data_IF_084031542078
#
_entry.id   IF_084031542078
#
_cell.length_a   1.000
_cell.length_b   1.000
_cell.length_c   1.000
_cell.angle_alpha   90.00
_cell.angle_beta   90.00
_cell.angle_gamma   90.00
#
_symmetry.space_group_name_H-M   'P 1'
#
loop_
_entity.id
_entity.type
_entity.pdbx_description
1 polymer ?
#
# COMPACT_ATOMS: atom_id res chain seq x y z
N UNK A 1 -15.70 -28.41 30.68
CA UNK A 1 -15.93 -28.66 29.10
C UNK A 1 -15.53 -27.32 28.21
N UNK A 2 -16.57 -26.31 27.98
CA UNK A 2 -16.85 -24.96 27.15
C UNK A 2 -15.58 -24.41 27.43
N UNK A 3 -14.67 -24.23 28.72
CA UNK A 3 -13.43 -23.40 28.99
C UNK A 3 -12.23 -23.92 28.54
N UNK A 4 -12.03 -25.21 28.93
CA UNK A 4 -11.04 -26.39 27.83
C UNK A 4 -10.84 -26.57 26.47
N UNK A 5 -12.42 -26.01 25.99
CA UNK A 5 -12.46 -26.55 24.16
C UNK A 5 -11.81 -25.01 24.11
N UNK A 6 -12.45 -23.94 24.28
CA UNK A 6 -11.90 -22.28 24.05
C UNK A 6 -10.36 -22.27 24.02
N UNK A 7 -10.11 -22.24 25.52
CA UNK A 7 -8.56 -22.39 25.76
C UNK A 7 -7.82 -23.42 24.20
N UNK A 8 -8.07 -24.41 24.15
CA UNK A 8 -7.72 -24.97 23.15
C UNK A 8 -7.49 -24.44 21.60
N UNK A 9 -8.63 -23.77 21.62
CA UNK A 9 -8.82 -23.24 20.17
C UNK A 9 -8.10 -21.98 19.89
N UNK A 10 -8.07 -21.50 21.28
CA UNK A 10 -7.26 -20.25 21.55
C UNK A 10 -6.12 -20.05 21.00
N UNK A 11 -5.38 -21.33 21.61
CA UNK A 11 -3.77 -21.80 21.30
C UNK A 11 -3.59 -22.66 20.24
N UNK A 12 -4.17 -23.22 19.55
CA UNK A 12 -4.60 -23.11 18.42
C UNK A 12 -4.45 -21.92 17.34
N UNK A 13 -5.37 -21.22 17.29
CA UNK A 13 -5.06 -19.94 17.08
C UNK A 13 -4.52 -18.84 16.53
N UNK A 14 -3.44 -19.14 17.70
CA UNK A 14 -2.03 -18.44 18.36
C UNK A 14 -0.94 -19.00 17.43
N UNK A 15 -1.24 -20.38 16.89
CA UNK A 15 -0.16 -21.17 16.22
C UNK A 15 -0.69 -21.11 14.25
N UNK A 16 -1.89 -21.11 14.35
CA UNK A 16 -2.11 -21.02 12.81
C UNK A 16 -0.76 -20.27 12.30
N UNK A 17 -0.65 -20.74 11.39
CA UNK A 17 0.45 -19.94 10.00
C UNK A 17 -0.54 -18.43 9.40
N UNK A 18 -0.20 -17.63 9.68
CA UNK A 18 -1.36 -16.70 9.23
C UNK A 18 -0.57 -16.44 7.90
N UNK A 19 -2.17 -16.53 6.96
CA UNK A 19 -2.18 -16.90 5.45
C UNK A 19 -1.52 -15.31 5.16
N UNK A 20 -1.32 -15.24 3.80
CA UNK A 20 -0.32 -13.73 3.12
C UNK A 20 -0.93 -13.67 1.76
N UNK A 21 0.40 -13.20 1.01
CA UNK A 21 0.28 -13.31 -0.55
C UNK A 21 1.28 -13.99 -1.14
N UNK A 22 1.22 -14.38 -1.99
CA UNK A 22 2.55 -14.96 -2.85
C UNK A 22 2.78 -14.90 -3.79
N UNK A 23 3.69 -14.37 -4.50
CA UNK A 23 4.04 -13.96 -5.57
C UNK A 23 5.13 -14.74 -6.60
N UNK A 24 4.56 -15.65 -7.70
CA UNK A 24 5.08 -16.24 -8.74
C UNK A 24 5.22 -15.76 -9.76
N UNK A 25 6.52 -16.74 -10.20
CA UNK A 25 6.71 -16.43 -12.27
C UNK A 25 7.29 -14.78 -12.83
N UNK A 26 7.15 -13.83 -11.36
CA UNK A 26 7.92 -12.50 -11.42
C UNK A 26 6.80 -11.23 -10.77
N UNK A 27 5.53 -11.67 -10.59
CA UNK A 27 4.49 -11.57 -10.13
C UNK A 27 3.23 -11.89 -10.59
N UNK A 28 3.25 -11.81 -11.70
CA UNK A 28 1.92 -12.76 -13.03
C UNK A 28 1.15 -13.64 -11.95
N UNK A 29 1.81 -14.50 -11.42
CA UNK A 29 0.83 -15.42 -10.64
C UNK A 29 0.66 -14.89 -8.87
N UNK A 30 -0.47 -14.74 -9.02
CA UNK A 30 -0.61 -14.28 -6.99
C UNK A 30 -1.91 -15.14 -6.28
N UNK A 31 -1.08 -15.10 -5.54
CA UNK A 31 -2.05 -16.64 -4.60
C UNK A 31 -2.40 -15.84 -3.02
N UNK A 32 -3.44 -15.72 -3.03
CA UNK A 32 -4.05 -15.29 -1.17
C UNK A 32 -3.92 -16.16 -0.20
N UNK A 33 -4.14 -15.91 0.98
CA UNK A 33 -4.51 -16.77 1.56
C UNK A 33 -3.25 -18.27 2.09
N UNK A 34 -2.37 -17.93 1.38
CA UNK A 34 -0.89 -18.64 1.10
C UNK A 34 0.22 -18.73 2.67
N UNK A 35 0.32 -19.88 2.96
CA UNK A 35 1.42 -19.91 4.03
C UNK A 35 2.96 -19.79 3.71
N UNK A 36 3.84 -18.80 3.98
CA UNK A 36 4.82 -18.33 4.10
C UNK A 36 5.91 -20.20 3.15
N UNK A 37 5.36 -20.97 3.94
CA UNK A 37 5.92 -22.38 3.56
C UNK A 37 5.60 -22.73 2.03
N UNK A 38 4.33 -22.97 2.20
CA UNK A 38 3.60 -23.36 0.62
C UNK A 38 4.14 -22.22 -0.52
N UNK A 39 4.33 -20.79 -0.05
CA UNK A 39 4.72 -20.32 -1.29
C UNK A 39 6.66 -20.21 -1.53
N UNK A 40 6.91 -20.23 -0.61
CA UNK A 40 8.80 -21.23 -0.92
C UNK A 40 8.88 -21.74 -1.65
N UNK A 41 7.97 -23.24 -0.77
CA UNK A 41 8.12 -24.37 -1.94
C UNK A 41 7.57 -23.96 -3.86
N UNK A 42 7.10 -23.65 -3.93
CA UNK A 42 6.55 -22.50 -5.35
C UNK A 42 7.27 -22.19 -6.12
N UNK A 43 8.80 -21.28 -5.32
CA UNK A 43 9.76 -21.02 -5.56
C UNK A 43 9.12 -19.19 -5.47
N UNK A 44 8.23 -18.97 -5.05
CA UNK A 44 7.51 -17.24 -5.15
C UNK A 44 7.98 -16.60 -3.75
N UNK A 45 7.80 -15.18 -3.74
CA UNK A 45 8.02 -14.13 -2.86
C UNK A 45 6.75 -13.93 -1.88
N UNK A 46 6.89 -14.11 -0.85
CA UNK A 46 6.13 -14.46 0.46
C UNK A 46 5.31 -12.79 1.00
N UNK A 47 4.01 -12.23 1.19
CA UNK A 47 3.84 -11.22 1.68
C UNK A 47 3.17 -12.14 3.07
N UNK A 48 3.25 -11.00 3.91
CA UNK A 48 2.98 -11.67 5.70
C UNK A 48 1.58 -11.20 6.29
N UNK A 49 1.24 -9.93 4.65
CA UNK A 49 -0.02 -9.88 4.95
C UNK A 49 -1.25 -10.26 3.87
N UNK A 50 -2.26 -10.15 3.85
CA UNK A 50 -3.43 -11.00 2.45
C UNK A 50 -3.30 -9.96 1.57
N UNK A 51 -2.46 -9.24 0.91
CA UNK A 51 -2.96 -8.54 0.38
C UNK A 51 -3.47 -8.66 -1.20
N UNK A 52 -4.13 -8.09 -1.68
CA UNK A 52 -4.98 -8.09 -2.66
C UNK A 52 -4.02 -8.23 -4.26
N UNK A 53 -4.64 -9.92 -5.07
CA UNK A 53 -4.34 -9.92 -5.83
C UNK A 53 -4.98 -9.81 -6.66
N UNK A 54 -6.07 -9.09 -6.93
CA UNK A 54 -7.51 -8.41 -7.62
C UNK A 54 -7.10 -6.93 -8.35
N UNK A 55 -6.01 -7.03 -7.83
CA UNK A 55 -5.54 -5.40 -8.41
C UNK A 55 -4.59 -5.37 -9.06
N UNK A 56 -4.26 -4.92 -10.40
CA UNK A 56 -3.49 -4.22 -11.51
C UNK A 56 -4.22 -3.32 -12.18
N UNK A 57 -3.39 -2.08 -11.47
CA UNK A 57 -3.86 -0.71 -12.05
C UNK A 57 -3.03 -0.27 -13.56
N UNK A 58 -2.17 -0.79 -13.71
CA UNK A 58 -1.40 -0.49 -15.29
C UNK A 58 -2.36 -1.48 -15.98
N UNK A 59 -2.44 -2.59 -15.37
CA UNK A 59 -3.62 -3.57 -16.60
C UNK A 59 -2.67 -4.95 -17.48
N UNK A 60 -0.86 -4.27 -16.62
CA UNK A 60 0.20 -5.14 -17.49
C UNK A 60 0.07 -6.87 -17.08
N UNK A 61 -0.94 -7.38 -16.37
CA UNK A 61 -1.17 -8.40 -15.89
C UNK A 61 -0.48 -9.26 -14.31
N UNK A 62 0.31 -8.23 -14.15
CA UNK A 62 0.87 -8.87 -12.61
C UNK A 62 0.24 -7.43 -11.80
N UNK A 63 -0.48 -8.66 -10.35
CA UNK A 63 -1.20 -7.49 -9.41
C UNK A 63 -0.41 -6.73 -8.66
N UNK A 64 -0.76 -5.79 -8.36
CA UNK A 64 -0.17 -4.22 -7.66
C UNK A 64 0.60 -4.66 -6.63
N UNK A 65 -0.02 -5.93 -5.67
CA UNK A 65 0.42 -6.29 -4.60
C UNK A 65 1.72 -6.76 -4.78
N UNK A 66 2.26 -7.73 -5.30
CA UNK A 66 3.07 -8.17 -6.30
C UNK A 66 4.25 -7.19 -7.03
N UNK A 67 4.04 -6.52 -7.73
CA UNK A 67 4.86 -5.33 -7.91
C UNK A 67 5.46 -4.46 -7.27
N UNK A 68 4.56 -3.90 -5.86
CA UNK A 68 5.46 -3.54 -4.86
C UNK A 68 6.29 -4.26 -4.10
N UNK A 69 5.79 -5.62 -3.84
CA UNK A 69 7.11 -6.83 -3.35
C UNK A 69 8.16 -6.34 -4.13
N UNK A 70 8.09 -6.57 -5.91
CA UNK A 70 9.21 -7.03 -6.40
C UNK A 70 10.08 -5.76 -6.82
N UNK A 71 9.56 -4.64 -6.38
CA UNK A 71 9.92 -3.28 -6.29
C UNK A 71 9.59 -2.70 -7.77
N UNK A 72 8.77 -3.06 -9.09
CA UNK A 72 8.39 -2.82 -9.94
C UNK A 72 7.25 -1.34 -9.81
N UNK A 73 7.20 -1.02 -9.00
CA UNK A 73 6.22 -0.25 -8.47
C UNK A 73 6.62 0.38 -7.17
N UNK A 74 6.38 1.83 -6.66
CA UNK A 74 6.55 2.22 -5.88
C UNK A 74 5.16 2.51 -5.10
N UNK A 75 5.09 2.72 -3.54
CA UNK A 75 4.22 2.92 -2.78
C UNK A 75 5.17 3.69 -1.27
N UNK A 76 5.24 5.34 -1.68
CA UNK A 76 5.82 6.13 -0.37
C UNK A 76 5.76 6.17 0.77
N UNK A 77 3.64 6.13 0.55
CA UNK A 77 2.93 6.55 1.51
C UNK A 77 2.73 4.89 2.38
N UNK A 78 3.18 4.04 2.40
CA UNK A 78 3.02 2.72 2.86
C UNK A 78 1.85 2.38 3.22
N UNK A 79 1.01 2.70 2.29
CA UNK A 79 -0.68 2.30 2.48
C UNK A 79 -0.86 1.00 1.87
N UNK A 80 0.05 0.37 0.91
CA UNK A 80 -0.19 -1.13 0.05
C UNK A 80 -1.29 -0.82 -1.11
N UNK A 81 -1.26 0.29 -1.61
CA UNK A 81 -1.56 0.69 -3.27
C UNK A 81 -0.47 1.22 -3.52
N UNK A 82 -0.12 0.99 -5.03
CA UNK A 82 1.05 1.71 -5.44
C UNK A 82 1.04 3.18 -5.89
N UNK A 83 1.72 4.17 -5.73
CA UNK A 83 1.63 5.29 -6.07
C UNK A 83 0.94 5.92 -7.28
N UNK A 84 1.06 4.99 -8.46
CA UNK A 84 0.67 4.98 -9.96
C UNK A 84 -0.62 4.88 -9.95
N UNK A 85 -1.35 4.03 -8.93
CA UNK A 85 -2.80 3.54 -9.41
C UNK A 85 -3.86 4.74 -8.36
N UNK A 86 -2.90 5.71 -7.78
CA UNK A 86 -3.54 6.89 -6.71
C UNK A 86 -3.25 8.29 -6.59
N UNK A 87 -4.17 9.26 -6.98
CA UNK A 87 -3.60 10.14 -7.25
C UNK A 87 -3.77 11.07 -5.89
N UNK A 88 -2.06 10.67 -5.64
CA UNK A 88 -1.08 11.71 -4.43
C UNK A 88 -1.15 12.62 -4.89
N UNK A 89 -1.39 13.58 -4.78
CA UNK A 89 -1.12 14.43 -4.80
C UNK A 89 -2.35 15.77 -5.26
N UNK A 90 -3.11 15.00 -5.66
CA UNK A 90 -5.16 15.61 -5.62
C UNK A 90 -5.19 15.59 -4.39
N UNK A 91 -5.33 16.97 -3.84
CA UNK A 91 -5.72 17.16 -2.13
C UNK A 91 -7.18 17.38 -2.41
N UNK A 92 -8.35 17.68 -3.11
CA UNK A 92 -9.40 18.02 -3.25
C UNK A 92 -10.36 16.89 -4.45
N UNK A 93 -9.75 16.24 -4.59
CA UNK A 93 -10.45 14.88 -5.44
C UNK A 93 -10.86 15.27 -6.42
N UNK A 94 -10.49 16.39 -7.03
CA UNK A 94 -11.07 16.76 -8.22
C UNK A 94 -10.76 16.09 -9.85
N UNK A 95 -9.44 15.76 -9.81
CA UNK A 95 -9.03 14.67 -10.97
C UNK A 95 -8.01 15.18 -11.56
N UNK A 96 -7.43 15.83 -10.99
CA UNK A 96 -6.20 16.74 -11.37
C UNK A 96 -5.04 17.18 -10.17
N UNK A 97 -4.29 17.38 -10.52
CA UNK A 97 -2.79 17.35 -9.68
C UNK A 97 -2.51 19.20 -10.44
N UNK A 98 -2.88 20.06 -9.87
CA UNK A 98 -3.04 21.61 -10.31
C UNK A 98 -2.30 22.41 -8.88
N UNK A 99 -2.17 23.60 -9.76
CA UNK A 99 -1.54 25.02 -8.82
C UNK A 99 -2.73 24.77 -7.57
N UNK A 100 -3.79 24.02 -7.38
CA UNK A 100 -4.52 24.41 -6.01
C UNK A 100 -4.22 23.60 -5.07
N UNK A 101 -3.91 22.38 -5.35
CA UNK A 101 -3.24 21.16 -4.74
C UNK A 101 -1.61 21.82 -4.17
N UNK A 102 -1.12 22.39 -5.01
CA UNK A 102 0.36 22.63 -4.82
C UNK A 102 0.27 23.96 -3.70
N UNK A 103 -0.88 25.03 -3.25
CA UNK A 103 -1.36 25.94 -2.61
C UNK A 103 -1.85 24.92 -1.73
N UNK A 104 -2.62 23.83 -1.20
CA UNK A 104 -3.12 23.20 -0.20
C UNK A 104 -1.66 22.87 0.61
N UNK A 105 -0.61 21.94 -0.30
CA UNK A 105 0.45 21.85 0.43
C UNK A 105 1.09 23.11 1.52
N UNK A 106 1.25 24.16 0.69
CA UNK A 106 2.14 25.71 0.84
C UNK A 106 1.34 26.01 2.23
N UNK A 107 0.14 26.09 2.60
CA UNK A 107 -0.85 25.92 3.44
C UNK A 107 -0.75 24.94 4.35
N UNK A 108 -0.53 24.12 4.58
CA UNK A 108 -0.21 23.31 5.22
C UNK A 108 1.18 23.12 5.81
N UNK A 109 2.13 23.72 5.60
CA UNK A 109 3.61 23.61 5.60
C UNK A 109 4.19 23.56 7.02
N UNK A 110 5.54 22.76 7.17
CA UNK A 110 5.84 22.35 8.98
C UNK A 110 5.44 21.15 9.60
N UNK A 111 5.58 20.96 10.53
CA UNK A 111 5.30 19.95 11.36
C UNK A 111 4.42 19.59 11.83
N UNK A 112 3.71 18.33 11.45
CA UNK A 112 2.02 17.92 11.69
C UNK A 112 2.40 16.79 13.48
N UNK A 113 1.99 17.91 14.12
CA UNK A 113 1.59 17.28 15.72
C UNK A 113 0.16 16.74 15.81
N UNK A 114 -0.16 16.36 14.76
CA UNK A 114 -1.86 16.77 15.05
C UNK A 114 -2.24 15.21 14.96
N UNK A 115 -3.54 14.55 15.78
CA UNK A 115 -4.14 13.05 15.79
C UNK A 115 -5.08 12.81 14.56
N UNK A 116 -5.05 13.92 13.70
CA UNK A 116 -5.76 13.74 12.30
C UNK A 116 -4.91 13.47 11.05
N UNK A 117 -5.47 12.80 9.96
CA UNK A 117 -5.02 12.37 8.91
C UNK A 117 -4.57 14.16 8.43
N UNK A 118 -3.20 14.29 8.19
CA UNK A 118 -2.80 15.30 7.16
C UNK A 118 -2.84 15.03 5.89
N UNK A 119 -3.51 15.38 5.15
CA UNK A 119 -3.87 15.15 3.68
C UNK A 119 -2.45 15.50 2.78
N UNK A 120 -1.31 16.54 3.02
CA UNK A 120 -0.82 16.77 2.43
C UNK A 120 1.12 15.91 2.87
N UNK A 121 1.16 15.60 3.94
CA UNK A 121 1.70 14.38 4.30
C UNK A 121 2.00 13.44 3.64
N UNK A 122 2.74 13.60 1.95
CA UNK A 122 2.73 12.25 1.32
C UNK A 122 3.63 10.93 1.68
N UNK A 123 4.73 11.21 2.10
CA UNK A 123 5.73 10.15 2.72
C UNK A 123 5.73 10.07 4.24
N UNK A 124 4.46 10.39 5.05
CA UNK A 124 4.48 10.15 6.16
C UNK A 124 5.73 10.33 7.13
N UNK A 125 6.62 11.18 6.77
CA UNK A 125 7.66 11.48 7.30
C UNK A 125 7.28 12.63 9.10
N UNK A 126 6.47 13.07 8.78
CA UNK A 126 5.42 13.68 9.83
C UNK A 126 5.70 15.11 9.68
N UNK A 127 6.30 15.64 9.14
CA UNK A 127 6.51 17.04 7.97
C UNK A 127 5.70 17.29 6.99
N UNK A 128 5.64 18.80 6.74
CA UNK A 128 4.79 18.58 5.44
C UNK A 128 5.82 19.48 4.59
N UNK A 129 6.26 19.48 3.99
CA UNK A 129 8.03 20.23 3.73
C UNK A 129 8.03 20.03 1.92
N UNK A 130 9.14 19.88 1.70
CA UNK A 130 9.95 20.17 0.48
C UNK A 130 9.41 18.93 -0.22
N UNK A 131 9.88 17.66 0.08
CA UNK A 131 9.28 16.58 -0.19
C UNK A 131 7.70 16.35 -0.31
N UNK A 132 7.09 16.59 0.09
CA UNK A 132 5.82 16.69 -0.14
C UNK A 132 4.88 17.82 -1.08
N UNK A 133 5.78 18.48 -1.08
CA UNK A 133 5.63 19.65 -2.73
C UNK A 133 6.23 19.50 -4.01
N UNK A 134 7.61 18.35 -3.68
CA UNK A 134 7.99 17.50 -4.77
C UNK A 134 7.20 16.36 -5.72
N UNK A 135 6.62 15.62 -4.99
CA UNK A 135 5.57 14.87 -4.91
C UNK A 135 4.34 15.79 -5.93
N UNK A 136 3.75 16.86 -5.38
CA UNK A 136 2.75 17.16 -6.35
C UNK A 136 3.35 17.56 -7.73
N UNK A 137 4.49 18.12 -7.81
CA UNK A 137 4.93 18.44 -8.90
C UNK A 137 5.71 17.42 -9.75
N UNK A 138 6.10 16.30 -9.04
CA UNK A 138 6.12 15.15 -9.69
C UNK A 138 4.97 14.58 -11.10
N UNK A 139 3.81 14.72 -10.53
CA UNK A 139 2.80 14.12 -11.07
C UNK A 139 1.55 15.19 -11.67
N UNK A 140 2.04 16.03 -11.60
CA UNK A 140 1.30 17.41 -12.38
C UNK A 140 0.68 16.91 -13.55
N UNK A 141 -0.70 17.73 -13.52
CA UNK A 141 -1.43 17.16 -14.28
C UNK A 141 -2.65 15.94 -13.99
N UNK A 142 -3.37 15.79 -15.17
CA UNK A 142 -4.78 15.09 -14.88
C UNK A 142 -4.37 13.82 -14.17
N UNK A 143 -4.65 13.07 -12.76
CA UNK A 143 -4.46 11.54 -12.74
C UNK A 143 -5.78 10.92 -12.67
N UNK A 144 -6.20 9.98 -13.44
CA UNK A 144 -7.09 9.10 -13.76
C UNK A 144 -6.35 7.74 -12.92
N UNK A 145 -6.55 7.44 -11.89
CA UNK A 145 -6.22 5.76 -11.40
C UNK A 145 -7.27 4.76 -12.55
#
# INVERSE_FOLDING_TARGET
FKQAVRKVLDTMALSAPRGGSCCIGGGVDCDENITAQQCAERGGSFLPHNWRCDLDCDGDGKSDACELLLGSMVDQNNNGNPDACECLGDIDDDGEIEIDDLLKVVNYWGEWMGDTTCVADFDRDWEVGIEDLLYVLNRWGNCNP
#
